data_IF_335283356687
#
_entry.id   IF_335283356687
#
_cell.length_a   1.000
_cell.length_b   1.000
_cell.length_c   1.000
_cell.angle_alpha   90.00
_cell.angle_beta   90.00
_cell.angle_gamma   90.00
#
_symmetry.space_group_name_H-M   'P 1'
#
loop_
_entity.id
_entity.type
_entity.pdbx_description
1 polymer ?
#
# COMPACT_ATOMS: atom_id res chain seq x y z
N UNK A 1 1.95 -2.69 -4.22
CA UNK A 1 2.28 -3.60 -4.95
C UNK A 1 3.86 -2.94 -5.14
N UNK A 2 5.31 -4.00 -4.49
CA UNK A 2 6.71 -3.82 -4.65
C UNK A 2 6.91 -2.93 -6.14
N UNK A 3 6.34 -3.48 -7.21
CA UNK A 3 6.49 -3.29 -8.62
C UNK A 3 6.17 -1.45 -8.62
N UNK A 4 5.25 -0.59 -8.30
CA UNK A 4 4.69 0.64 -7.94
C UNK A 4 5.24 1.22 -6.95
N UNK A 5 5.82 0.81 -5.88
CA UNK A 5 6.41 1.49 -5.27
C UNK A 5 8.04 1.68 -4.84
N UNK A 6 8.41 0.59 -5.67
CA UNK A 6 9.86 0.03 -5.56
C UNK A 6 10.42 -0.04 -6.91
N UNK A 7 9.70 -0.05 -8.11
CA UNK A 7 10.06 -0.45 -9.43
C UNK A 7 10.84 -2.13 -9.53
N UNK A 8 10.63 -2.87 -8.54
CA UNK A 8 10.90 -4.09 -8.62
C UNK A 8 10.48 -5.15 -9.89
N UNK A 9 11.53 -6.03 -10.51
CA UNK A 9 11.19 -6.61 -11.10
C UNK A 9 10.18 -7.88 -10.87
N UNK A 10 9.92 -8.97 -11.32
CA UNK A 10 9.28 -10.03 -10.63
C UNK A 10 10.59 -11.05 -10.20
N UNK A 11 11.36 -10.88 -10.72
CA UNK A 11 12.48 -11.58 -9.74
C UNK A 11 12.62 -11.06 -8.58
N UNK A 12 13.15 -9.81 -8.76
CA UNK A 12 12.83 -9.15 -7.33
C UNK A 12 11.84 -9.58 -6.08
N UNK A 13 10.70 -9.16 -6.92
CA UNK A 13 9.87 -9.55 -5.66
C UNK A 13 9.50 -11.15 -5.67
N UNK A 14 10.39 -12.36 -6.10
CA UNK A 14 10.43 -13.60 -5.72
C UNK A 14 11.57 -13.69 -4.57
N UNK A 15 12.65 -12.50 -4.99
CA UNK A 15 13.45 -12.80 -3.75
C UNK A 15 13.48 -12.25 -2.39
N UNK A 16 12.60 -11.25 -2.37
CA UNK A 16 12.54 -10.71 -1.55
C UNK A 16 10.88 -11.20 -0.63
N UNK A 17 10.52 -12.13 -1.04
CA UNK A 17 9.03 -12.58 -0.50
C UNK A 17 9.31 -13.99 -0.99
N UNK A 18 10.40 -15.04 -0.47
CA UNK A 18 10.25 -16.11 -0.68
C UNK A 18 9.10 -17.55 -0.75
N UNK A 19 7.97 -16.93 -0.32
CA UNK A 19 7.01 -18.13 -0.27
C UNK A 19 5.83 -17.33 -1.47
N UNK A 20 6.35 -16.39 -2.88
CA UNK A 20 5.50 -16.75 -4.03
C UNK A 20 6.32 -17.16 -4.47
N UNK A 21 5.68 -17.88 -5.71
CA UNK A 21 6.45 -18.49 -6.50
C UNK A 21 6.57 -17.39 -7.75
N UNK A 22 7.33 -17.79 -8.90
CA UNK A 22 7.32 -17.24 -9.78
C UNK A 22 5.80 -17.15 -10.66
N UNK A 23 5.57 -18.26 -11.36
CA UNK A 23 4.26 -18.47 -11.47
C UNK A 23 3.04 -17.47 -11.18
N UNK A 24 3.32 -17.23 -10.05
CA UNK A 24 1.79 -16.19 -9.48
C UNK A 24 2.57 -14.82 -9.33
N UNK A 25 3.29 -14.64 -9.26
CA UNK A 25 4.10 -13.10 -9.79
C UNK A 25 3.93 -12.79 -10.97
N UNK A 26 4.21 -13.80 -11.76
CA UNK A 26 3.99 -13.22 -13.54
C UNK A 26 2.33 -12.93 -13.80
N UNK A 27 1.86 -14.55 -12.83
CA UNK A 27 0.05 -14.16 -13.58
C UNK A 27 -0.19 -12.51 -13.02
N UNK A 28 0.63 -12.24 -11.43
CA UNK A 28 -0.59 -11.10 -11.10
C UNK A 28 -0.08 -9.91 -11.85
N UNK A 29 1.29 -10.60 -12.39
CA UNK A 29 2.05 -9.11 -12.98
C UNK A 29 1.50 -8.64 -13.91
N UNK A 30 0.65 -10.00 -15.03
CA UNK A 30 0.47 -9.96 -16.29
C UNK A 30 -1.27 -9.68 -16.14
N UNK A 31 -1.85 -9.90 -15.00
CA UNK A 31 -3.41 -9.21 -14.76
C UNK A 31 -3.43 -7.96 -14.00
N UNK A 32 -2.41 -7.16 -13.22
CA UNK A 32 -2.04 -5.75 -13.49
C UNK A 32 -1.91 -5.20 -14.74
N UNK A 33 -0.98 -5.75 -15.78
CA UNK A 33 -0.93 -4.62 -16.72
C UNK A 33 -2.35 -4.95 -18.07
N UNK A 34 -2.48 -6.04 -18.10
CA UNK A 34 -4.15 -6.11 -18.80
C UNK A 34 -5.30 -5.19 -17.92
N UNK A 35 -5.06 -4.43 -16.77
CA UNK A 35 -6.70 -3.88 -16.25
C UNK A 35 -5.82 -2.96 -15.81
N UNK A 36 -4.16 -2.58 -15.93
CA UNK A 36 -3.59 -1.35 -15.10
C UNK A 36 -4.24 -0.06 -14.79
N UNK A 37 -5.14 0.61 -15.99
CA UNK A 37 -5.86 1.64 -15.38
C UNK A 37 -6.76 1.39 -14.85
N UNK A 38 -7.81 0.78 -14.41
CA UNK A 38 -8.43 0.44 -13.31
C UNK A 38 -8.10 0.34 -12.00
N UNK A 39 -6.58 -0.89 -11.93
CA UNK A 39 -6.44 -0.67 -10.39
C UNK A 39 -5.30 0.53 -10.10
N UNK A 40 -5.11 1.53 -10.77
CA UNK A 40 -3.91 2.57 -10.84
C UNK A 40 -5.15 3.20 -10.31
N UNK A 41 -6.34 3.54 -10.42
CA UNK A 41 -7.36 4.37 -10.56
C UNK A 41 -8.34 4.31 -9.09
N UNK A 42 -8.26 3.14 -8.96
CA UNK A 42 -8.50 1.96 -7.23
C UNK A 42 -7.82 1.96 -6.45
N UNK A 43 -6.67 2.41 -6.39
CA UNK A 43 -5.24 2.63 -5.61
C UNK A 43 -5.38 4.47 -5.28
N UNK A 44 -5.50 5.12 -6.25
CA UNK A 44 -5.66 6.30 -6.17
C UNK A 44 -6.51 7.03 -5.36
N UNK A 45 -8.37 6.40 -5.71
CA UNK A 45 -9.55 6.63 -4.83
C UNK A 45 -9.38 5.99 -3.66
N UNK A 46 -8.84 5.25 -3.43
CA UNK A 46 -8.25 4.14 -1.97
C UNK A 46 -7.39 5.02 -0.94
N UNK A 47 -6.14 5.95 -1.80
CA UNK A 47 -5.46 6.52 -1.42
C UNK A 47 -5.80 7.85 -0.75
N UNK A 48 -6.99 8.69 -1.49
CA UNK A 48 -7.91 9.95 -1.37
C UNK A 48 -7.98 10.05 -0.28
N UNK A 49 -9.34 8.32 -0.36
CA UNK A 49 -10.03 7.77 1.06
C UNK A 49 -9.22 8.10 2.28
N UNK A 50 -8.24 7.43 2.43
CA UNK A 50 -7.46 7.04 3.68
C UNK A 50 -7.27 8.63 3.94
N UNK A 51 -6.47 9.67 3.18
CA UNK A 51 -6.06 11.06 3.91
C UNK A 51 -6.76 11.56 4.01
N UNK A 52 -8.44 11.97 3.33
CA UNK A 52 -9.45 12.55 3.88
C UNK A 52 -9.87 11.51 5.62
N UNK A 53 -9.75 10.26 5.78
CA UNK A 53 -9.99 9.85 6.75
C UNK A 53 -8.71 10.19 8.17
N UNK A 54 -7.82 10.08 7.68
CA UNK A 54 -6.41 10.61 8.33
C UNK A 54 -6.95 12.06 9.11
N UNK A 55 -7.54 12.97 8.40
CA UNK A 55 -8.03 14.21 8.74
C UNK A 55 -9.44 14.32 9.53
N UNK A 56 -10.08 13.30 9.19
CA UNK A 56 -11.18 13.40 10.04
C UNK A 56 -11.40 12.33 11.82
N UNK A 57 -10.37 11.89 11.20
CA UNK A 57 -10.37 10.66 12.73
C UNK A 57 -10.16 11.86 13.71
N UNK A 58 -11.22 12.01 15.14
CA UNK A 58 -10.80 12.43 15.82
C UNK A 58 -10.01 11.79 16.78
N UNK A 59 -8.68 11.84 16.96
CA UNK A 59 -7.69 11.88 18.05
C UNK A 59 -7.86 11.43 19.33
N UNK A 60 -7.84 10.18 19.54
CA UNK A 60 -8.48 9.52 20.84
C UNK A 60 -8.01 10.06 21.99
N UNK A 61 -8.74 10.56 23.38
CA UNK A 61 -8.49 11.17 24.28
C UNK A 61 -7.03 10.81 24.36
N UNK A 62 -6.71 9.44 25.00
CA UNK A 62 -5.25 9.06 25.17
C UNK A 62 -4.24 9.59 24.64
N UNK A 63 -4.31 9.79 23.23
CA UNK A 63 -3.30 10.28 22.17
C UNK A 63 -3.39 11.85 22.82
N UNK A 64 -4.43 12.45 22.77
CA UNK A 64 -3.92 14.09 23.29
C UNK A 64 -3.94 14.39 24.84
N UNK A 65 -4.02 13.35 25.74
CA UNK A 65 -2.80 13.25 27.05
C UNK A 65 -1.48 12.72 27.10
N UNK A 66 -1.07 11.86 26.36
CA UNK A 66 0.19 11.60 25.66
C UNK A 66 1.04 12.93 25.10
N UNK A 67 0.37 13.26 23.78
CA UNK A 67 0.80 14.66 23.27
C UNK A 67 1.09 15.65 24.20
N UNK A 68 0.19 16.15 25.34
CA UNK A 68 0.59 17.16 26.48
C UNK A 68 1.33 16.81 27.39
N UNK A 69 1.61 15.63 27.12
CA UNK A 69 2.73 14.90 28.57
C UNK A 69 4.39 15.00 27.85
N UNK A 70 4.32 14.86 26.75
CA UNK A 70 5.46 15.53 25.70
C UNK A 70 6.46 14.02 25.67
N UNK A 71 5.73 12.81 25.87
CA UNK A 71 6.20 11.37 25.73
C UNK A 71 5.82 10.72 24.06
N UNK A 72 5.29 11.59 23.50
CA UNK A 72 4.68 11.52 21.42
C UNK A 72 5.40 12.11 21.60
#
# INVERSE_FOLDING_TARGET
MDYLAYGWSVEEICRQHLYLTPAETHAAMGYYFDHQKEIDQEIKEEWEQVQGSTSQSVRSPFYIRMKAQGVL
#
